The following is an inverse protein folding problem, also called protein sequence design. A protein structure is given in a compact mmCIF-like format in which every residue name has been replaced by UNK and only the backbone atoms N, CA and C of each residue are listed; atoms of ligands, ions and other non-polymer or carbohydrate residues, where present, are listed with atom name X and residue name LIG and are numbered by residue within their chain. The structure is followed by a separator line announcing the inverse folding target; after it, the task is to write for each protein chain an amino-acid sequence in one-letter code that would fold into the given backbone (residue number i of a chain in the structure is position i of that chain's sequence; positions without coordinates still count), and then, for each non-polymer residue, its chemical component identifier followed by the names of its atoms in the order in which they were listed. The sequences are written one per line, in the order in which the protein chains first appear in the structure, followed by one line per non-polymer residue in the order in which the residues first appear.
data_IF_554452963253
#
_entry.id   IF_554452963253
#
_cell.length_a   1.000
_cell.length_b   1.000
_cell.length_c   1.000
_cell.angle_alpha   90.00
_cell.angle_beta   90.00
_cell.angle_gamma   90.00
#
_symmetry.space_group_name_H-M   'P 1'
#
loop_
_entity.id
_entity.type
_entity.pdbx_description
1 polymer ?
#
# COMPACT_ATOMS: atom_id res chain seq x y z
N UNK A 1 12.92 -0.63 -13.16
CA UNK A 1 11.34 -0.75 -13.36
C UNK A 1 10.75 0.20 -14.52
N UNK A 2 10.45 -0.49 -15.69
CA UNK A 2 9.40 0.29 -16.66
C UNK A 2 7.89 -0.19 -16.53
N UNK A 3 7.05 1.35 -16.75
CA UNK A 3 5.71 1.59 -16.29
C UNK A 3 5.21 1.64 -17.49
N UNK A 4 3.93 0.71 -17.66
CA UNK A 4 3.34 1.07 -19.14
C UNK A 4 1.81 0.39 -18.69
N UNK A 5 1.04 0.37 -19.58
CA UNK A 5 -0.70 0.24 -19.31
C UNK A 5 -1.17 -0.10 -20.30
N UNK A 6 -0.96 -0.36 -21.38
CA UNK A 6 -1.13 -0.89 -22.95
C UNK A 6 -0.74 -2.59 -22.92
N UNK A 7 -0.85 -3.51 -22.62
CA UNK A 7 -0.45 -4.84 -23.20
C UNK A 7 0.30 -4.75 -24.89
N UNK A 8 -0.40 -4.49 -25.71
CA UNK A 8 -0.12 -4.06 -27.04
C UNK A 8 1.07 -3.35 -27.46
N UNK A 9 1.64 -2.17 -26.28
CA UNK A 9 2.16 -1.43 -26.45
C UNK A 9 3.39 -2.27 -24.92
N UNK A 10 3.64 -3.32 -25.23
CA UNK A 10 4.62 -4.32 -24.12
C UNK A 10 5.90 -3.63 -25.15
N UNK A 11 6.72 -3.11 -24.38
CA UNK A 11 8.34 -2.49 -24.72
C UNK A 11 9.05 -3.83 -25.49
N UNK A 12 9.60 -3.75 -26.13
CA UNK A 12 10.74 -5.29 -27.10
C UNK A 12 11.35 -5.76 -25.96
N UNK A 13 12.11 -4.84 -25.11
CA UNK A 13 12.90 -5.44 -24.37
C UNK A 13 12.52 -6.30 -23.35
N UNK A 14 10.91 -6.37 -22.76
CA UNK A 14 10.17 -6.77 -21.92
C UNK A 14 9.84 -7.89 -22.32
N UNK A 15 9.81 -8.17 -23.51
CA UNK A 15 9.35 -9.59 -23.71
C UNK A 15 10.25 -10.58 -24.26
N UNK A 16 10.41 -12.04 -24.75
CA UNK A 16 9.77 -12.85 -23.97
C UNK A 16 9.97 -12.56 -22.18
N UNK A 17 8.91 -13.01 -21.81
CA UNK A 17 9.07 -13.08 -20.18
C UNK A 17 8.84 -13.28 -19.00
N UNK A 18 9.37 -14.00 -17.98
CA UNK A 18 8.67 -14.79 -16.65
C UNK A 18 7.38 -13.46 -15.86
N UNK A 19 6.55 -13.37 -15.68
CA UNK A 19 5.28 -12.69 -15.55
C UNK A 19 4.46 -13.16 -13.95
N UNK A 20 4.22 -12.08 -13.45
CA UNK A 20 3.51 -12.54 -12.33
C UNK A 20 1.87 -11.88 -12.30
N UNK A 21 0.91 -11.91 -11.77
CA UNK A 21 -0.60 -11.15 -11.72
C UNK A 21 -1.01 -11.29 -10.07
N UNK A 22 -1.75 -9.97 -9.94
CA UNK A 22 -2.51 -9.97 -8.70
C UNK A 22 -2.70 -8.26 -8.31
N UNK A 23 -3.89 -8.41 -7.66
CA UNK A 23 -3.79 -6.78 -7.33
C UNK A 23 -2.66 -5.93 -6.11
N UNK A 24 -1.49 -7.02 -5.81
CA UNK A 24 -0.82 -6.64 -4.89
C UNK A 24 -0.72 -4.92 -3.97
N UNK A 25 -2.29 -4.89 -3.43
CA UNK A 25 -2.48 -4.24 -2.12
C UNK A 25 -1.64 -4.40 -1.19
N UNK A 26 -1.08 -3.33 -0.77
CA UNK A 26 0.00 -3.22 0.25
C UNK A 26 1.19 -3.90 -0.01
N UNK A 27 1.57 -4.60 -0.79
CA UNK A 27 2.89 -5.53 -1.40
C UNK A 27 3.53 -6.08 -0.32
N UNK A 28 2.26 -7.11 0.77
CA UNK A 28 2.92 -7.60 1.72
C UNK A 28 4.18 -8.62 1.59
N UNK A 29 4.36 -9.12 3.20
CA UNK A 29 5.63 -9.68 2.46
C UNK A 29 5.02 -11.89 2.17
N UNK A 30 3.86 -11.75 1.75
CA UNK A 30 3.53 -12.80 0.47
C UNK A 30 3.65 -12.41 -0.48
N UNK A 31 3.24 -11.16 -1.10
CA UNK A 31 3.70 -10.33 -2.13
C UNK A 31 4.71 -10.54 -2.67
N UNK A 32 5.60 -10.20 -1.91
CA UNK A 32 7.01 -10.08 -1.76
C UNK A 32 7.92 -11.11 -2.35
N UNK A 33 7.30 -12.05 -1.43
CA UNK A 33 7.71 -13.74 -1.60
C UNK A 33 7.48 -14.26 -3.21
N UNK A 34 6.33 -13.99 -3.81
CA UNK A 34 5.95 -14.17 -5.11
C UNK A 34 7.14 -13.04 -6.27
N UNK A 35 6.96 -11.93 -5.85
CA UNK A 35 7.96 -11.15 -6.53
C UNK A 35 9.59 -11.82 -6.61
N UNK A 36 10.06 -12.30 -5.33
CA UNK A 36 11.09 -12.38 -5.27
C UNK A 36 11.63 -13.56 -5.70
N UNK A 37 10.65 -14.70 -6.25
CA UNK A 37 10.54 -16.00 -6.89
C UNK A 37 10.28 -15.38 -8.41
N UNK A 38 9.19 -14.69 -9.11
CA UNK A 38 9.62 -14.07 -10.21
C UNK A 38 10.67 -13.49 -10.15
N UNK A 39 11.78 -12.92 -9.81
CA UNK A 39 13.10 -11.71 -9.99
C UNK A 39 13.73 -13.07 -10.51
N UNK A 40 13.71 -14.31 -9.48
CA UNK A 40 14.86 -15.62 -9.59
C UNK A 40 14.27 -16.35 -10.76
N UNK A 41 13.35 -16.86 -11.10
CA UNK A 41 13.07 -17.04 -12.35
C UNK A 41 13.40 -16.44 -13.22
N UNK A 42 12.86 -15.25 -13.49
CA UNK A 42 13.85 -14.49 -14.79
C UNK A 42 15.26 -14.45 -15.00
N UNK A 43 15.61 -14.42 -14.03
CA UNK A 43 17.19 -14.16 -13.99
C UNK A 43 17.71 -15.46 -14.52
N UNK A 44 17.16 -16.80 -14.02
CA UNK A 44 17.76 -18.04 -13.84
C UNK A 44 17.68 -18.47 -15.33
N UNK A 45 16.29 -18.07 -16.14
CA UNK A 45 16.12 -17.96 -17.73
C UNK A 45 16.62 -17.26 -18.59
N UNK A 46 17.68 -16.06 -18.68
CA UNK A 46 17.92 -15.27 -19.08
C UNK A 46 16.93 -14.36 -19.53
N UNK A 47 15.62 -13.97 -18.80
CA UNK A 47 14.40 -13.09 -19.61
C UNK A 47 14.34 -12.28 -18.57
N UNK A 48 13.15 -10.74 -18.88
CA UNK A 48 12.85 -10.11 -17.56
C UNK A 48 11.87 -10.33 -17.07
N UNK A 49 11.50 -9.82 -16.03
CA UNK A 49 10.64 -10.06 -14.92
C UNK A 49 9.80 -9.10 -14.71
N UNK A 50 8.07 -9.72 -15.34
CA UNK A 50 6.85 -8.49 -15.54
C UNK A 50 5.77 -8.90 -14.49
N UNK A 51 5.28 -7.94 -13.47
CA UNK A 51 4.72 -7.64 -13.00
C UNK A 51 3.39 -7.32 -13.85
N UNK A 52 1.88 -7.49 -13.55
CA UNK A 52 0.76 -7.37 -14.13
C UNK A 52 -0.11 -7.17 -13.02
N UNK A 53 -0.84 -5.85 -12.62
CA UNK A 53 -1.58 -5.37 -11.98
C UNK A 53 -2.68 -4.53 -12.51
N UNK A 54 -3.49 -4.47 -11.38
CA UNK A 54 -4.96 -3.83 -12.02
C UNK A 54 -4.98 -2.30 -11.13
N UNK A 55 -5.75 -1.03 -12.30
CA UNK A 55 -6.44 -0.53 -11.32
C UNK A 55 -7.41 0.38 -12.20
N UNK A 56 -8.38 0.80 -11.80
CA UNK A 56 -8.71 0.56 -10.32
C UNK A 56 -8.39 -1.12 -10.06
N UNK A 57 -8.56 -0.97 -8.37
CA UNK A 57 -8.84 -2.21 -8.21
C UNK A 57 -10.10 -2.88 -8.61
N UNK A 58 -10.13 -4.45 -8.96
CA UNK A 58 -11.10 -4.58 -9.53
C UNK A 58 -12.13 -4.76 -8.28
N UNK A 59 -12.23 -4.88 -7.05
CA UNK A 59 -13.22 -4.65 -6.27
C UNK A 59 -13.78 -3.61 -6.06
N UNK A 60 -13.26 -2.31 -6.36
CA UNK A 60 -13.60 -0.83 -6.51
C UNK A 60 -14.88 -0.72 -7.55
N UNK A 61 -15.00 -1.47 -8.59
CA UNK A 61 -15.73 -1.71 -9.58
C UNK A 61 -17.43 -2.29 -9.27
N UNK A 62 -17.13 -3.47 -8.43
CA UNK A 62 -18.36 -3.94 -7.68
C UNK A 62 -18.73 -3.13 -6.20
N UNK A 63 -17.87 -2.94 -5.47
CA UNK A 63 -18.12 -2.04 -4.78
C UNK A 63 -17.22 -1.00 -4.43
N UNK A 64 -17.46 0.46 -4.92
CA UNK A 64 -17.07 1.72 -5.32
C UNK A 64 -16.92 2.11 -4.07
N UNK A 65 -18.23 2.24 -3.12
CA UNK A 65 -18.17 2.83 -1.92
C UNK A 65 -17.49 2.20 -0.70
N UNK A 66 -17.30 1.30 -0.87
CA UNK A 66 -16.93 0.22 0.79
C UNK A 66 -15.28 0.40 0.73
N UNK A 67 -14.35 -0.28 -0.42
CA UNK A 67 -12.88 -0.67 -0.45
C UNK A 67 -11.64 0.41 -0.43
N UNK A 68 -11.46 0.65 1.27
CA UNK A 68 -10.07 1.33 1.56
C UNK A 68 -9.00 0.37 1.05
N UNK A 69 -8.18 0.88 -0.15
CA UNK A 69 -6.83 0.58 -0.53
C UNK A 69 -5.63 0.86 0.62
N UNK A 70 -5.04 -0.35 0.70
CA UNK A 70 -3.76 -0.25 2.28
C UNK A 70 -2.82 0.97 1.33
N UNK A 71 -2.52 0.50 0.04
CA UNK A 71 -1.22 1.38 -0.74
C UNK A 71 -2.00 1.33 -2.40
N UNK A 72 -2.92 2.61 -2.93
CA UNK A 72 -3.52 2.59 -4.06
C UNK A 72 -2.31 3.45 -4.84
N UNK A 73 -2.89 3.19 -6.44
CA UNK A 73 -2.08 3.76 -6.83
C UNK A 73 -0.72 3.66 -7.58
N UNK A 74 0.05 5.30 -7.11
CA UNK A 74 1.33 5.56 -6.89
C UNK A 74 2.12 4.91 -5.67
N UNK A 75 1.38 4.16 -5.23
CA UNK A 75 2.05 3.76 -3.42
C UNK A 75 2.51 2.60 -3.80
N UNK A 76 1.16 1.67 -4.37
CA UNK A 76 1.56 -0.11 -4.96
C UNK A 76 2.87 0.30 -5.89
N UNK A 77 2.85 1.16 -7.08
CA UNK A 77 3.79 0.96 -7.66
C UNK A 77 5.14 1.45 -7.41
N UNK A 78 5.35 2.19 -6.08
CA UNK A 78 6.79 2.63 -5.57
C UNK A 78 7.10 1.16 -5.04
N UNK A 79 6.26 0.67 -4.06
CA UNK A 79 6.18 -0.67 -3.75
C UNK A 79 6.95 -1.33 -4.13
N UNK A 80 6.75 -1.94 -5.47
CA UNK A 80 6.88 -2.76 -6.22
C UNK A 80 8.26 -2.36 -6.75
N UNK A 81 8.41 -0.83 -7.42
CA UNK A 81 9.49 -0.97 -7.48
C UNK A 81 10.95 -0.92 -6.89
N UNK A 82 10.22 -1.20 -5.56
CA UNK A 82 11.45 -1.78 -4.65
C UNK A 82 11.77 -3.58 -4.49
N UNK A 83 10.81 -4.31 -5.23
CA UNK A 83 11.20 -5.30 -5.10
C UNK A 83 12.39 -6.04 -6.09
N UNK A 84 12.26 -5.24 -7.26
CA UNK A 84 13.74 -5.56 -8.32
C UNK A 84 13.23 -6.39 -9.55
N UNK A 85 11.64 -6.47 -9.82
CA UNK A 85 11.16 -6.00 -11.36
C UNK A 85 11.37 -5.51 -12.55
N UNK A 86 11.30 -5.82 -13.47
CA UNK A 86 11.67 -5.08 -14.59
C UNK A 86 10.59 -4.00 -15.34
N UNK A 87 9.72 -4.66 -14.92
CA UNK A 87 8.50 -4.31 -15.94
C UNK A 87 7.28 -4.58 -14.64
N UNK A 88 6.50 -3.39 -15.03
CA UNK A 88 5.08 -3.36 -14.10
C UNK A 88 4.10 -2.70 -15.36
N UNK A 89 3.10 -3.66 -15.65
CA UNK A 89 1.69 -3.42 -16.56
C UNK A 89 1.03 -3.37 -15.26
N UNK A 90 0.32 -2.02 -15.59
CA UNK A 90 -1.12 -1.86 -15.16
C UNK A 90 -2.27 -1.77 -15.82
N UNK A 91 -2.63 -2.77 -15.93
CA UNK A 91 -4.05 -2.77 -16.72
C UNK A 91 -4.89 -1.82 -16.53
N UNK A 92 -5.80 -1.36 -17.42
CA UNK A 92 -7.09 -0.58 -16.81
C UNK A 92 -8.20 -1.40 -16.62
N UNK A 93 -8.89 -1.38 -15.54
CA UNK A 93 -9.89 -2.93 -14.68
C UNK A 93 -11.07 -2.30 -15.20
N UNK A 94 -11.46 -2.05 -16.11
CA UNK A 94 -12.78 -1.85 -16.54
C UNK A 94 -14.01 -2.92 -16.73
N UNK A 95 -15.38 -2.85 -16.77
CA UNK A 95 -16.23 -3.29 -16.61
C UNK A 95 -16.48 -4.47 -17.75
N UNK A 96 -15.84 -3.76 -19.10
CA UNK A 96 -16.09 -4.42 -20.05
C UNK A 96 -14.66 -5.60 -19.96
N UNK A 97 -13.50 -5.22 -19.40
CA UNK A 97 -12.54 -6.07 -18.87
C UNK A 97 -13.18 -7.19 -18.13
N UNK A 98 -13.92 -6.85 -16.88
CA UNK A 98 -13.98 -7.92 -16.24
C UNK A 98 -14.76 -8.95 -17.09
N UNK A 99 -15.67 -8.64 -18.35
CA UNK A 99 -16.49 -9.85 -19.17
C UNK A 99 -15.48 -10.73 -19.86
N UNK A 100 -14.02 -10.40 -19.54
CA UNK A 100 -13.26 -11.36 -20.19
C UNK A 100 -13.36 -13.13 -19.54
N UNK A 101 -13.28 -14.29 -20.02
CA UNK A 101 -13.01 -15.45 -19.84
C UNK A 101 -11.82 -15.43 -19.09
N UNK A 102 -11.39 -16.41 -17.94
CA UNK A 102 -10.15 -16.63 -17.32
C UNK A 102 -8.91 -16.96 -18.84
N UNK A 103 -9.58 -17.29 -19.62
CA UNK A 103 -8.79 -17.69 -20.61
C UNK A 103 -8.42 -16.76 -22.03
N UNK A 104 -9.05 -16.22 -21.89
CA UNK A 104 -9.39 -14.58 -22.81
C UNK A 104 -8.32 -13.79 -22.41
N UNK A 105 -8.11 -13.70 -20.75
CA UNK A 105 -7.73 -12.70 -20.01
C UNK A 105 -6.02 -13.37 -19.91
N UNK A 106 -5.88 -14.60 -19.84
CA UNK A 106 -4.54 -15.44 -20.00
C UNK A 106 -3.92 -15.25 -21.12
N UNK A 107 -4.65 -15.61 -22.66
CA UNK A 107 -4.10 -15.66 -23.84
C UNK A 107 -3.61 -14.66 -24.25
N UNK A 108 -4.35 -13.53 -24.50
CA UNK A 108 -4.23 -12.52 -24.82
C UNK A 108 -2.75 -11.13 -23.99
N UNK A 109 -3.19 -11.25 -22.36
CA UNK A 109 -2.41 -10.15 -21.99
C UNK A 109 -1.50 -11.35 -21.86
N UNK A 110 -1.13 -12.19 -21.59
CA UNK A 110 0.17 -13.11 -21.12
C UNK A 110 0.67 -14.04 -22.06
N UNK A 111 0.34 -14.79 -23.35
CA UNK A 111 0.81 -15.47 -24.10
C UNK A 111 0.89 -14.62 -25.29
N UNK A 112 -0.05 -13.92 -26.10
CA UNK A 112 -0.16 -12.56 -27.19
C UNK A 112 0.90 -11.64 -27.31
N UNK A 113 0.65 -10.84 -25.96
CA UNK A 113 1.21 -9.70 -25.75
C UNK A 113 2.37 -9.37 -25.09
N UNK A 114 2.63 -10.12 -24.11
CA UNK A 114 3.92 -10.89 -22.98
C UNK A 114 4.67 -11.68 -23.44
N UNK A 115 4.19 -12.77 -24.53
CA UNK A 115 5.39 -13.62 -24.66
C UNK A 115 5.60 -14.36 -23.73
N UNK A 116 4.68 -14.69 -22.52
CA UNK A 116 5.45 -15.69 -21.56
C UNK A 116 5.69 -16.78 -21.70
N UNK A 117 6.91 -16.57 -20.57
CA UNK A 117 7.36 -18.61 -21.08
C UNK A 117 7.18 -19.22 -18.98
N UNK A 118 7.02 -18.31 -17.87
CA UNK A 118 6.67 -19.25 -17.07
C UNK A 118 5.68 -17.62 -16.40
N UNK A 119 4.73 -18.30 -15.56
CA UNK A 119 4.29 -17.42 -14.88
C UNK A 119 3.90 -17.79 -13.86
N UNK A 120 4.23 -17.26 -12.49
CA UNK A 120 4.44 -17.17 -11.06
C UNK A 120 3.54 -16.72 -10.28
N UNK A 121 2.91 -17.34 -9.51
CA UNK A 121 1.92 -17.38 -8.81
C UNK A 121 1.37 -18.25 -7.36
N UNK A 122 0.35 -17.60 -6.54
CA UNK A 122 0.19 -18.15 -4.90
C UNK A 122 -0.24 -19.02 -5.21
N UNK A 123 -0.32 -20.09 -4.30
CA UNK A 123 -1.36 -21.65 -4.45
C UNK A 123 -3.07 -21.03 -4.23
N UNK A 124 -2.90 -19.33 -3.79
CA UNK A 124 -4.52 -18.86 -4.09
C UNK A 124 -4.92 -18.07 -5.01
N UNK A 125 -4.14 -18.27 -5.69
CA UNK A 125 -4.17 -17.55 -7.00
C UNK A 125 -5.58 -18.13 -7.66
N UNK A 126 -6.84 -17.42 -7.64
CA UNK A 126 -8.21 -17.66 -7.82
C UNK A 126 -9.12 -16.59 -8.19
N UNK A 127 -10.03 -17.02 -8.72
CA UNK A 127 -11.12 -16.01 -9.15
C UNK A 127 -10.74 -14.95 -10.16
N UNK A 128 -9.77 -15.31 -11.27
CA UNK A 128 -9.17 -14.56 -11.94
C UNK A 128 -10.70 -14.69 -13.22
N UNK A 129 -10.83 -14.01 -14.65
CA UNK A 129 -11.65 -13.58 -15.58
C UNK A 129 -13.34 -14.00 -15.04
N UNK A 130 -13.94 -14.05 -15.79
CA UNK A 130 -15.29 -13.80 -15.71
C UNK A 130 -16.10 -14.60 -14.56
N UNK A 131 -16.94 -14.31 -13.84
CA UNK A 131 -17.37 -15.48 -12.95
C UNK A 131 -16.26 -15.84 -12.02
N UNK A 132 -15.29 -15.66 -11.86
CA UNK A 132 -14.57 -15.83 -10.85
C UNK A 132 -14.21 -17.19 -11.21
N UNK A 133 -13.93 -17.41 -12.59
CA UNK A 133 -13.51 -19.04 -12.66
C UNK A 133 -12.27 -19.48 -12.75
N UNK A 134 -11.08 -18.74 -12.87
CA UNK A 134 -9.86 -18.96 -12.95
C UNK A 134 -9.53 -19.23 -11.78
N UNK A 135 -8.78 -20.48 -11.87
CA UNK A 135 -7.72 -20.82 -10.45
C UNK A 135 -6.18 -21.47 -11.59
N UNK A 136 -5.53 -22.23 -10.32
CA UNK A 136 -4.44 -22.65 -10.68
C UNK A 136 -4.55 -23.65 -11.75
N UNK A 137 -5.63 -24.40 -11.81
CA UNK A 137 -6.01 -25.57 -12.46
C UNK A 137 -6.07 -25.01 -13.89
N UNK A 138 -6.84 -24.13 -14.13
CA UNK A 138 -6.54 -23.30 -14.85
C UNK A 138 -5.34 -23.13 -16.54
N UNK A 139 -4.47 -21.75 -15.05
CA UNK A 139 -3.07 -21.34 -15.77
C UNK A 139 -2.86 -22.85 -15.63
N UNK A 140 -2.71 -24.00 -15.40
CA UNK A 140 -1.94 -25.36 -15.63
C UNK A 140 -1.95 -25.84 -17.51
N UNK A 141 -3.25 -25.47 -17.30
CA UNK A 141 -4.05 -26.23 -18.16
C UNK A 141 -3.63 -25.30 -19.57
N UNK A 142 -3.41 -24.02 -19.42
CA UNK A 142 -3.48 -22.89 -20.36
C UNK A 142 -1.84 -22.74 -20.78
N UNK A 143 -1.57 -23.34 -19.77
CA UNK A 143 -0.06 -23.48 -19.78
C UNK A 143 0.75 -24.63 -20.64
N UNK A 144 -0.06 -25.74 -20.45
CA UNK A 144 0.59 -26.90 -21.75
C UNK A 144 -0.18 -26.67 -22.53
N UNK A 145 -1.20 -26.15 -23.00
CA UNK A 145 -1.88 -25.52 -24.42
C UNK A 145 -0.90 -24.66 -25.51
N UNK A 146 -0.53 -23.61 -24.70
CA UNK A 146 0.54 -22.36 -25.02
C UNK A 146 1.71 -22.27 -25.19
N UNK A 147 2.28 -23.30 -24.50
CA UNK A 147 3.90 -23.48 -24.24
C UNK A 147 4.74 -22.88 -23.04
N UNK A 148 4.07 -22.23 -21.75
CA UNK A 148 4.55 -21.85 -20.75
C UNK A 148 4.45 -22.18 -19.35
N UNK A 149 5.44 -22.10 -18.60
CA UNK A 149 5.28 -22.58 -17.04
C UNK A 149 4.45 -22.14 -15.99
N UNK A 150 4.19 -22.94 -14.99
CA UNK A 150 3.29 -22.27 -14.02
C UNK A 150 3.83 -22.41 -12.83
N UNK A 151 4.13 -21.79 -11.82
CA UNK A 151 4.89 -21.73 -11.13
C UNK A 151 4.28 -21.62 -9.84
N UNK A 152 3.87 -22.01 -8.92
CA UNK A 152 3.42 -22.28 -7.90
C UNK A 152 3.70 -22.03 -6.45
N UNK A 153 3.54 -20.98 -5.51
CA UNK A 153 4.26 -20.35 -4.14
C UNK A 153 3.33 -21.32 -3.24
N UNK A 154 3.20 -21.89 -2.06
CA UNK A 154 1.98 -21.88 -0.65
C UNK A 154 2.23 -20.76 -0.01
N UNK A 155 1.57 -20.64 0.25
CA UNK A 155 0.86 -19.27 1.33
C UNK A 155 1.92 -19.65 2.50
N UNK A 156 2.09 -18.17 2.62
CA UNK A 156 3.01 -17.54 3.79
C UNK A 156 2.63 -16.89 5.05
N UNK A 157 2.75 -17.25 6.34
CA UNK A 157 2.36 -16.47 7.68
C UNK A 157 3.16 -17.42 8.83
N UNK A 158 3.31 -16.45 9.31
CA UNK A 158 3.78 -16.75 10.91
C UNK A 158 2.79 -17.48 12.01
N UNK A 159 1.84 -17.71 11.40
CA UNK A 159 0.54 -18.48 12.48
C UNK A 159 -0.60 -17.73 11.72
N UNK A 160 -0.51 -16.62 11.37
CA UNK A 160 -1.54 -15.85 10.16
C UNK A 160 -1.20 -15.87 8.83
N UNK A 161 -1.84 -15.95 8.09
CA UNK A 161 -1.78 -16.29 6.26
C UNK A 161 -1.27 -14.48 6.14
N UNK A 162 -0.14 -14.18 5.55
CA UNK A 162 -0.43 -13.30 5.23
C UNK A 162 -0.97 -12.55 3.71
N UNK A 163 -2.00 -11.38 4.36
CA UNK A 163 -2.89 -10.95 3.08
C UNK A 163 -3.12 -9.62 3.11
N UNK A 164 -3.88 -8.77 2.22
CA UNK A 164 -4.36 -7.44 2.61
C UNK A 164 -5.76 -7.36 2.88
N UNK A 165 -6.18 -8.84 2.69
CA UNK A 165 -7.73 -9.06 4.06
C UNK A 165 -7.33 -8.81 5.49
N UNK A 166 -5.92 -9.71 5.90
CA UNK A 166 -6.04 -9.35 7.13
C UNK A 166 -5.15 -8.42 7.65
N UNK A 167 -4.21 -7.49 6.61
CA UNK A 167 -3.66 -6.47 6.91
C UNK A 167 -4.75 -5.12 7.21
N UNK A 168 -5.63 -5.19 6.51
CA UNK A 168 -6.97 -4.06 6.75
C UNK A 168 -7.61 -4.25 7.72
N UNK A 169 -7.56 -5.71 8.39
CA UNK A 169 -8.71 -6.11 9.60
C UNK A 169 -7.80 -5.59 10.88
N UNK A 170 -6.45 -5.90 10.84
CA UNK A 170 -5.67 -4.42 11.81
C UNK A 170 -5.24 -3.43 11.70
N UNK A 171 -5.71 -2.73 10.69
CA UNK A 171 -5.69 -1.87 10.43
C UNK A 171 -6.97 -1.09 10.86
N UNK A 172 -7.55 -1.46 10.86
CA UNK A 172 -9.21 -1.08 11.28
C UNK A 172 -9.16 -1.02 12.64
N UNK A 173 -8.81 -2.05 13.92
CA UNK A 173 -8.35 -2.45 14.49
C UNK A 173 -7.30 -1.52 15.77
N UNK A 174 -6.64 -1.20 14.86
CA UNK A 174 -5.24 -0.16 15.30
C UNK A 174 -4.48 -0.83 15.82
N UNK A 175 -4.42 -2.49 15.07
CA UNK A 175 -3.28 -3.28 15.32
C UNK A 175 -2.20 -3.04 14.48
N UNK A 176 -1.28 -1.72 14.91
CA UNK A 176 -0.01 -1.45 14.16
C UNK A 176 0.72 -2.58 13.87
N UNK A 177 1.25 -2.70 15.15
CA UNK A 177 2.50 -3.73 15.11
C UNK A 177 1.99 -4.92 14.26
N UNK A 178 1.01 -5.61 14.37
CA UNK A 178 0.49 -6.49 13.52
C UNK A 178 0.52 -6.45 11.92
N UNK A 179 -0.27 -5.19 11.64
CA UNK A 179 -0.06 -4.93 10.39
C UNK A 179 1.30 -5.27 9.59
N UNK A 180 2.18 -4.19 10.32
CA UNK A 180 3.67 -4.07 10.14
C UNK A 180 4.02 -5.54 9.88
N UNK A 181 3.94 -6.13 11.17
CA UNK A 181 4.69 -7.20 10.76
C UNK A 181 4.46 -8.38 9.76
N UNK A 182 2.96 -8.17 8.67
CA UNK A 182 2.59 -8.65 8.27
C UNK A 182 2.97 -7.64 6.40
N UNK A 183 2.92 -6.96 6.35
CA UNK A 183 3.47 -6.00 5.38
C UNK A 183 5.03 -5.80 5.34
N UNK A 184 6.13 -6.05 6.56
CA UNK A 184 7.25 -6.10 6.53
C UNK A 184 7.90 -5.10 6.58
N UNK A 185 7.04 -3.91 6.94
CA UNK A 185 7.55 -2.15 7.14
C UNK A 185 6.13 -1.57 7.87
N UNK A 186 6.74 -0.56 8.20
CA UNK A 186 5.39 0.58 9.13
C UNK A 186 4.35 0.76 7.88
N UNK A 187 2.83 0.90 8.50
CA UNK A 187 2.03 1.18 7.21
C UNK A 187 2.14 2.72 6.81
N UNK A 188 1.85 3.29 5.61
CA UNK A 188 1.78 4.53 6.05
C UNK A 188 0.95 4.70 4.69
N UNK A 189 0.71 6.36 4.69
CA UNK A 189 -0.31 7.34 3.94
C UNK A 189 0.75 8.09 3.78
N UNK A 190 0.18 8.50 2.66
CA UNK A 190 1.31 10.00 1.84
C UNK A 190 -0.03 11.30 1.17
N UNK A 191 0.38 12.11 1.55
CA UNK A 191 -0.51 13.06 0.94
C UNK A 191 -0.36 14.62 0.96
N UNK A 192 -0.95 15.65 0.26
CA UNK A 192 -0.62 16.97 0.36
C UNK A 192 -1.07 17.64 2.29
N UNK A 193 -0.31 18.55 2.50
CA UNK A 193 -0.47 18.86 3.74
C UNK A 193 -1.20 20.10 3.80
N UNK A 194 -2.64 20.43 4.48
CA UNK A 194 -3.83 21.37 3.78
C UNK A 194 -3.56 22.18 5.14
N UNK A 195 -4.73 23.57 5.27
CA UNK A 195 -5.09 23.85 6.33
C UNK A 195 -5.94 23.52 6.82
N UNK A 196 -5.91 22.97 8.23
CA UNK A 196 -7.07 22.02 9.07
C UNK A 196 -7.22 23.79 9.94
N UNK A 197 -8.37 22.98 11.51
CA UNK A 197 -8.89 23.83 12.12
C UNK A 197 -7.79 24.77 13.23
N UNK A 198 -6.13 25.02 12.90
CA UNK A 198 -5.65 25.85 13.18
C UNK A 198 -5.68 25.50 14.95
N UNK A 199 -6.35 24.86 15.75
CA UNK A 199 -6.31 24.65 17.28
C UNK A 199 -5.18 24.47 17.80
N UNK A 200 -4.32 23.14 17.50
CA UNK A 200 -3.48 22.77 17.86
C UNK A 200 -2.38 24.18 17.79
N UNK A 201 -2.61 24.93 16.77
CA UNK A 201 -1.01 25.87 16.91
C UNK A 201 -1.05 26.79 18.23
N UNK A 202 -2.52 26.99 17.98
CA UNK A 202 -3.11 28.17 19.32
C UNK A 202 -2.34 27.50 20.91
N UNK A 203 -2.17 26.35 20.91
CA UNK A 203 -1.78 25.52 22.09
C UNK A 203 -0.27 24.86 21.75
N UNK A 204 0.42 25.46 21.15
CA UNK A 204 1.83 25.14 20.99
C UNK A 204 2.11 24.03 20.21
N UNK A 205 0.96 23.22 19.57
CA UNK A 205 1.28 22.39 18.83
C UNK A 205 0.56 22.10 17.25
N UNK A 206 1.56 22.65 16.16
CA UNK A 206 1.19 23.41 14.60
C UNK A 206 1.15 21.93 14.04
N UNK A 207 0.14 21.17 14.00
CA UNK A 207 -0.23 19.91 13.59
C UNK A 207 -0.26 20.20 11.78
N UNK A 208 0.18 19.27 11.07
CA UNK A 208 0.17 18.84 9.32
C UNK A 208 -1.19 17.64 9.51
N UNK A 209 -2.20 18.70 8.62
CA UNK A 209 -3.37 18.30 8.25
C UNK A 209 -3.18 17.42 7.09
N UNK A 210 -3.44 16.15 6.68
CA UNK A 210 -3.59 15.78 5.39
C UNK A 210 -4.65 15.66 4.70
N UNK A 211 -4.46 16.03 3.61
CA UNK A 211 -5.84 16.36 2.93
C UNK A 211 -6.94 15.06 2.71
N UNK A 212 -7.56 15.42 2.45
CA UNK A 212 -8.76 14.25 2.54
C UNK A 212 -8.76 13.27 1.32
N UNK A 213 -7.92 13.61 -0.29
CA UNK A 213 -7.59 12.44 -0.96
C UNK A 213 -6.12 11.91 -0.90
N UNK A 214 -5.40 12.12 0.81
CA UNK A 214 -4.58 11.90 0.55
C UNK A 214 -4.75 10.10 0.17
N UNK A 215 -3.26 9.18 0.01
CA UNK A 215 -3.36 8.16 -0.81
C UNK A 215 -3.09 6.85 0.51
N UNK A 216 -3.58 5.87 0.95
CA UNK A 216 -3.06 4.82 1.73
C UNK A 216 -4.62 4.70 2.71
N UNK A 217 -4.81 3.45 3.41
CA UNK A 217 -5.96 2.91 4.26
C UNK A 217 -5.18 4.29 5.99
N UNK A 218 -6.58 4.68 6.05
CA UNK A 218 -6.32 5.43 7.31
C UNK A 218 -7.10 4.35 9.02
N UNK A 219 -5.98 4.19 9.31
CA UNK A 219 -5.97 3.13 10.63
C UNK A 219 -7.26 3.53 11.74
N UNK A 220 -7.18 2.77 12.50
CA UNK A 220 -8.44 3.44 13.31
C UNK A 220 -8.59 4.68 14.28
N UNK A 221 -8.93 5.13 14.90
CA UNK A 221 -9.44 6.19 15.22
C UNK A 221 -8.49 6.49 16.77
N UNK A 222 -7.28 7.37 17.06
CA UNK A 222 -6.59 7.35 18.11
C UNK A 222 -4.93 7.67 17.93
N UNK A 223 -4.19 8.21 18.91
CA UNK A 223 -2.95 8.40 18.57
C UNK A 223 -1.70 7.76 18.61
N UNK A 224 -1.11 7.97 17.73
CA UNK A 224 -0.01 7.35 17.09
C UNK A 224 1.44 7.80 17.40
N UNK A 225 2.73 6.89 17.61
CA UNK A 225 3.90 7.06 17.00
C UNK A 225 4.13 6.81 15.86
N UNK A 226 4.99 7.62 15.15
CA UNK A 226 5.24 7.58 13.77
C UNK A 226 6.19 8.41 13.15
N UNK A 227 6.41 8.39 11.84
CA UNK A 227 7.43 8.98 11.40
C UNK A 227 6.71 10.13 10.24
N UNK A 228 7.27 11.33 10.07
CA UNK A 228 6.77 12.30 9.05
C UNK A 228 7.78 12.37 7.80
N UNK A 229 7.73 11.99 6.64
CA UNK A 229 8.65 12.21 5.47
C UNK A 229 8.44 13.61 4.44
N UNK A 230 8.94 14.21 4.45
CA UNK A 230 8.66 15.34 3.43
C UNK A 230 9.59 14.97 2.18
N UNK A 231 8.78 14.42 1.01
CA UNK A 231 8.90 13.43 0.02
C UNK A 231 9.67 14.46 -0.81
N UNK A 232 9.34 15.89 -1.19
CA UNK A 232 10.68 16.75 -1.71
C UNK A 232 11.92 16.75 -1.01
N UNK A 233 12.21 16.35 -0.15
CA UNK A 233 13.76 16.65 0.55
C UNK A 233 14.63 15.58 -0.03
N UNK A 234 16.09 16.04 -0.32
CA UNK A 234 16.89 15.47 -0.30
C UNK A 234 16.95 14.15 0.75
N UNK A 235 17.50 13.01 0.03
CA UNK A 235 17.55 11.91 1.14
C UNK A 235 18.22 11.48 2.10
N UNK A 236 19.21 13.07 2.03
CA UNK A 236 20.26 12.87 3.12
C UNK A 236 20.13 14.41 3.93
N UNK A 237 18.92 14.96 3.61
CA UNK A 237 18.06 16.11 4.06
C UNK A 237 18.42 15.88 5.81
N UNK A 238 18.79 16.35 7.06
CA UNK A 238 18.51 15.71 8.06
C UNK A 238 16.61 16.31 8.38
N UNK A 239 15.91 17.44 7.99
CA UNK A 239 14.64 17.12 7.98
C UNK A 239 13.80 16.77 7.00
N UNK A 240 14.54 15.76 6.39
CA UNK A 240 13.39 14.79 5.46
C UNK A 240 12.60 14.04 6.65
N UNK A 241 13.29 13.51 7.06
CA UNK A 241 12.34 12.48 7.69
C UNK A 241 12.26 12.69 9.39
N UNK A 242 11.43 12.88 9.90
CA UNK A 242 10.97 13.54 11.51
C UNK A 242 10.32 12.83 12.34
N UNK A 243 10.22 12.42 13.29
CA UNK A 243 9.07 11.97 14.36
C UNK A 243 8.14 12.75 14.83
N UNK A 244 6.91 11.95 14.67
CA UNK A 244 5.54 12.79 15.03
C UNK A 244 4.74 11.88 15.79
N UNK A 245 4.14 12.64 16.12
CA UNK A 245 2.89 12.22 16.95
C UNK A 245 1.82 12.08 15.73
N UNK A 246 1.08 10.97 15.39
CA UNK A 246 0.05 11.53 14.66
C UNK A 246 -1.57 11.12 15.25
N UNK A 247 -2.15 11.82 15.18
CA UNK A 247 -3.52 11.41 15.47
C UNK A 247 -4.98 11.53 14.37
N UNK A 248 -5.33 10.10 14.81
CA UNK A 248 -6.45 10.18 13.93
C UNK A 248 -7.44 10.55 14.12
N UNK A 249 -8.66 10.89 14.01
CA UNK A 249 -9.78 11.38 14.45
C UNK A 249 -11.26 11.51 13.16
N UNK A 250 -12.37 11.27 13.36
CA UNK A 250 -13.49 11.57 13.10
C UNK A 250 -14.51 12.26 13.16
N UNK A 251 -14.35 13.50 12.79
CA UNK A 251 -15.42 14.29 12.59
C UNK A 251 -17.09 13.75 12.01
N UNK A 252 -17.55 13.98 13.13
CA UNK A 252 -19.25 13.94 11.73
C UNK A 252 -19.62 15.23 11.46
N UNK A 253 -19.76 15.27 10.18
CA UNK A 253 -20.22 16.49 9.08
C UNK A 253 -21.62 15.90 8.92
N UNK A 254 -21.80 17.23 8.17
CA UNK A 254 -23.79 16.87 7.61
C UNK A 254 -23.50 16.28 6.42
N UNK A 255 -22.74 15.91 5.75
CA UNK A 255 -22.08 15.87 4.55
C UNK A 255 -21.56 14.38 4.92
N UNK A 256 -21.29 14.24 5.74
CA UNK A 256 -20.66 12.54 6.32
C UNK A 256 -19.92 12.24 7.42
N UNK A 257 -19.28 11.24 7.40
CA UNK A 257 -18.16 11.11 8.28
C UNK A 257 -17.02 11.37 7.64
N UNK A 258 -15.96 12.42 8.18
CA UNK A 258 -14.92 12.87 7.46
C UNK A 258 -13.71 12.43 8.34
N UNK A 259 -12.82 11.67 8.09
CA UNK A 259 -11.71 11.14 8.94
C UNK A 259 -10.31 12.09 8.49
N UNK A 260 -10.03 12.68 9.25
CA UNK A 260 -8.75 13.29 9.69
C UNK A 260 -7.68 13.03 10.27
N UNK A 261 -6.42 12.84 9.42
CA UNK A 261 -5.02 12.79 9.78
C UNK A 261 -3.94 14.21 10.22
N UNK A 262 -3.77 14.01 11.14
CA UNK A 262 -2.82 15.31 11.94
C UNK A 262 -1.49 14.38 12.54
N UNK A 263 -0.58 15.22 11.71
CA UNK A 263 0.77 14.83 12.36
C UNK A 263 1.78 16.14 13.26
N UNK A 264 1.71 16.17 14.27
CA UNK A 264 2.28 17.24 15.22
C UNK A 264 3.77 16.67 14.99
N UNK A 265 4.97 17.16 14.39
CA UNK A 265 6.44 16.90 14.27
C UNK A 265 7.43 17.10 15.79
N UNK A 266 7.80 16.33 16.60
CA UNK A 266 7.64 16.81 17.92
C UNK A 266 8.81 17.91 17.87
N UNK A 267 8.90 18.41 18.86
CA UNK A 267 9.70 19.35 19.17
C UNK A 267 9.93 20.64 18.33
N UNK A 268 8.80 20.55 16.97
CA UNK A 268 8.96 21.78 16.18
C UNK A 268 7.79 22.34 16.11
N UNK A 269 7.83 23.60 16.21
CA UNK A 269 6.85 24.76 16.02
C UNK A 269 7.02 25.91 14.56
N UNK A 270 8.41 25.92 14.54
CA UNK A 270 8.78 26.73 12.81
C UNK A 270 9.02 26.19 11.50
N UNK A 271 7.85 24.70 11.94
CA UNK A 271 8.22 24.34 10.17
C UNK A 271 6.60 24.42 9.67
N UNK A 272 6.91 25.51 8.66
CA UNK A 272 5.96 25.40 7.90
C UNK A 272 5.98 24.26 6.55
N UNK A 273 4.94 23.47 6.28
CA UNK A 273 4.46 22.22 5.68
C UNK A 273 3.67 22.48 4.88
N UNK A 274 2.62 23.51 4.59
CA UNK A 274 1.63 23.70 3.83
C UNK A 274 2.03 23.17 2.13
N UNK A 275 1.27 23.04 1.71
CA UNK A 275 1.38 22.46 0.32
C UNK A 275 2.22 21.54 -0.03
N UNK A 276 3.16 20.84 1.44
CA UNK A 276 4.25 19.79 0.92
C UNK A 276 3.28 18.45 1.06
N UNK A 277 4.18 17.71 -0.34
CA UNK A 277 3.48 16.29 -0.28
C UNK A 277 4.27 16.10 0.87
N UNK A 278 3.51 14.81 1.77
CA UNK A 278 4.38 14.36 3.00
C UNK A 278 4.06 12.95 3.17
N UNK A 279 4.47 11.78 3.39
CA UNK A 279 4.32 10.53 3.91
C UNK A 279 4.68 10.36 5.23
N UNK A 280 3.31 9.98 5.72
CA UNK A 280 3.04 9.25 7.49
C UNK A 280 3.65 8.22 7.60
N UNK A 281 4.35 7.70 8.16
CA UNK A 281 4.70 6.21 8.82
C UNK A 281 4.21 5.80 10.26
N UNK A 282 2.98 4.91 10.59
CA UNK A 282 2.51 4.48 11.55
C UNK A 282 3.69 3.53 12.08
N UNK A 283 3.80 3.61 13.51
CA UNK A 283 4.90 2.68 13.87
C UNK A 283 4.07 2.13 15.20
N UNK A 284 3.43 2.85 15.99
CA UNK A 284 2.41 1.78 17.42
C UNK A 284 1.48 2.71 17.72
N UNK A 285 0.76 2.39 18.00
CA UNK A 285 -0.57 2.89 18.50
C UNK A 285 -0.48 3.51 20.56
N UNK A 286 -0.88 4.31 20.28
CA UNK A 286 -0.45 5.25 21.77
C UNK A 286 -1.56 4.98 22.90
N UNK A 287 -2.82 5.64 22.07
CA UNK A 287 -3.84 5.50 22.61
C UNK A 287 -5.06 5.24 21.98
N UNK A 288 -6.30 4.77 21.90
CA UNK A 288 -7.48 5.43 21.35
C UNK A 288 -7.80 7.16 21.62
N UNK A 289 -8.77 7.78 20.85
CA UNK A 289 -9.63 8.95 20.89
C UNK A 289 -10.34 8.95 21.95
N UNK A 290 -9.66 9.93 23.08
CA UNK A 290 -10.13 10.28 24.72
C UNK A 290 -11.20 11.72 23.90
N UNK A 291 -12.13 11.92 24.97
CA UNK A 291 -12.75 13.39 25.25
C UNK A 291 -12.29 13.87 26.29
N UNK A 292 -11.73 14.97 26.04
CA UNK A 292 -11.27 15.92 27.79
C UNK A 292 -12.24 16.84 27.50
N UNK A 293 -12.77 17.35 29.40
CA UNK A 293 -13.62 18.22 29.33
C UNK A 293 -13.04 19.94 30.15
N UNK A 294 -11.14 19.27 29.73
CA UNK A 294 -10.85 21.01 30.09
C UNK A 294 -9.76 20.79 29.06
N UNK A 295 -8.95 22.09 28.66
CA UNK A 295 -7.64 21.94 27.79
C UNK A 295 -6.47 21.87 28.33
N UNK A 296 -6.57 21.65 30.18
CA UNK A 296 -5.71 21.53 30.66
C UNK A 296 -5.76 19.91 30.34
N UNK A 297 -6.29 19.34 30.66
CA UNK A 297 -6.42 17.56 30.91
C UNK A 297 -5.92 17.32 29.31
N UNK A 298 -6.37 18.19 28.42
CA UNK A 298 -5.96 17.59 26.86
C UNK A 298 -4.00 17.84 26.86
N UNK A 299 -3.48 18.94 27.37
CA UNK A 299 -2.14 19.35 27.55
C UNK A 299 -1.93 18.71 27.63
N UNK A 300 -1.89 17.82 29.69
CA UNK A 300 -1.37 16.81 29.93
C UNK A 300 -1.10 15.31 28.75
N UNK A 301 -2.32 14.95 28.40
CA UNK A 301 -2.37 14.28 27.64
C UNK A 301 -1.42 13.76 26.45
N UNK A 302 -0.79 15.18 25.57
CA UNK A 302 -0.45 15.44 24.29
C UNK A 302 1.00 15.38 24.92
N UNK A 303 1.25 15.34 25.75
CA UNK A 303 2.77 15.82 27.02
C UNK A 303 2.90 14.37 26.55
N UNK A 304 1.93 13.29 27.80
CA UNK A 304 2.15 12.12 27.61
C UNK A 304 2.02 11.28 26.30
N UNK A 305 1.41 11.77 25.29
CA UNK A 305 1.63 10.77 23.88
C UNK A 305 3.23 11.28 23.37
N UNK A 306 3.69 12.61 23.21
CA UNK A 306 4.94 12.87 22.89
C UNK A 306 5.75 12.18 23.73
N UNK A 307 6.03 11.70 25.23
CA UNK A 307 7.27 11.35 25.76
C UNK A 307 6.65 9.86 25.00
N UNK A 308 6.10 8.97 24.98
CA UNK A 308 5.56 7.93 24.48
C UNK A 308 5.94 7.81 23.01
N UNK A 309 5.61 8.47 22.18
CA UNK A 309 6.34 8.63 20.96
C UNK A 309 7.92 8.56 20.86
N UNK A 310 8.42 9.38 21.52
CA UNK A 310 10.11 9.47 22.03
C UNK A 310 10.51 7.90 22.13
N UNK A 311 10.28 7.23 22.98
CA UNK A 311 10.35 6.13 23.79
C UNK A 311 10.15 4.76 22.50
N UNK A 312 9.17 4.82 22.48
CA UNK A 312 8.63 4.29 20.86
C UNK A 312 9.71 4.31 19.32
N UNK A 313 9.76 5.16 19.49
CA UNK A 313 10.68 5.97 18.29
C UNK A 313 12.05 5.93 18.62
N UNK A 314 12.71 5.80 19.59
CA UNK A 314 14.55 5.57 19.79
C UNK A 314 14.83 4.29 19.44
N UNK A 315 14.01 3.35 18.97
CA UNK A 315 14.83 1.92 19.38
C UNK A 315 14.06 1.64 17.19
N UNK A 316 13.56 2.20 16.68
CA UNK A 316 12.91 1.88 15.22
C UNK A 316 13.24 2.98 14.35
N UNK A 317 13.90 2.01 13.15
CA UNK A 317 14.48 3.49 12.32
C UNK A 317 13.66 3.95 11.32
N UNK A 318 13.33 4.50 10.80
CA UNK A 318 12.35 5.41 9.66
C UNK A 318 12.56 4.02 8.40
N UNK A 319 11.56 3.79 7.31
CA UNK A 319 11.96 2.70 6.05
C UNK A 319 11.92 3.68 5.29
#
# INVERSE_FOLDING_TARGET
MHRWTDPAATPAGLRPCVATFGNFDGVHLGHRAVLARLVAEATERGLPSVAVTFDPHPAAIFHPDTLELISPGRLRDELLGTTGIDGLLVLDFTEEFAQQTAEEFIVHTFVETLGVRAIVVGEDARGFGRGYTGDVGTLSALGAAHGFDVIVLEDLGNGERWSSSAVRRHLAAGEIAEASAILGRPHRMTGTVVHGAHRGRELGYPTANLSPDSLGLVPADGVYAGWLTRVAKAGDDPERTLPAAISVGTNPTFDGTLRTVEAYVLDRTDLDLYDEEVTVEFVHRIRPTLRFDTIEELLEAMAGDIETCRQVLASIVPS
#
